data_IF_087556189049
#
_entry.id   IF_087556189049
#
_cell.length_a   1.000
_cell.length_b   1.000
_cell.length_c   1.000
_cell.angle_alpha   90.00
_cell.angle_beta   90.00
_cell.angle_gamma   90.00
#
_symmetry.space_group_name_H-M   'P 1'
#
loop_
_entity.id
_entity.type
_entity.pdbx_description
1 polymer ?
#
# COMPACT_ATOMS: atom_id res chain seq x y z
N UNK A 1 0.41 13.41 -7.52
CA UNK A 1 2.17 12.78 -7.58
C UNK A 1 2.08 11.28 -7.23
N UNK A 2 2.71 10.70 -7.96
CA UNK A 2 3.46 9.64 -8.40
C UNK A 2 4.20 8.97 -8.19
N UNK A 3 4.65 7.26 -7.79
CA UNK A 3 5.42 7.10 -7.35
C UNK A 3 5.57 5.44 -7.73
N UNK A 4 6.46 5.23 -7.75
CA UNK A 4 6.24 3.45 -8.23
C UNK A 4 8.16 2.97 -7.77
N UNK A 5 7.58 1.77 -6.87
CA UNK A 5 9.05 1.54 -6.22
C UNK A 5 9.00 -0.44 -6.39
N UNK A 6 9.48 -1.32 -6.39
CA UNK A 6 9.10 -2.38 -6.79
C UNK A 6 10.17 -2.94 -5.62
N UNK A 7 10.19 -4.39 -5.48
CA UNK A 7 11.23 -5.13 -4.27
C UNK A 7 11.36 -6.97 -4.51
N UNK A 8 12.03 -7.47 -4.42
CA UNK A 8 12.04 -8.88 -4.62
C UNK A 8 11.57 -9.63 -3.23
N UNK A 9 11.67 -10.33 -2.86
CA UNK A 9 10.86 -11.03 -1.39
C UNK A 9 11.48 -12.66 -2.06
N UNK A 10 12.25 -13.56 -1.39
CA UNK A 10 12.68 -14.63 -1.40
C UNK A 10 11.28 -15.85 -0.67
N UNK A 11 10.24 -15.68 -1.15
CA UNK A 11 8.85 -16.25 -0.46
C UNK A 11 8.24 -16.50 -1.95
N UNK A 12 7.64 -18.00 -1.99
CA UNK A 12 6.50 -17.95 -2.91
C UNK A 12 5.46 -17.01 -3.45
N UNK A 13 4.61 -17.12 -4.18
CA UNK A 13 3.91 -15.74 -4.63
C UNK A 13 2.89 -15.95 -3.68
N UNK A 14 1.96 -16.79 -3.35
CA UNK A 14 0.92 -17.18 -2.74
C UNK A 14 1.17 -16.78 -1.10
N UNK A 15 2.26 -16.89 -0.67
CA UNK A 15 2.17 -16.42 0.96
C UNK A 15 3.00 -15.12 0.98
N UNK A 16 3.49 -14.44 -0.26
CA UNK A 16 3.82 -12.57 -0.29
C UNK A 16 2.15 -11.99 -0.74
N UNK A 17 1.71 -12.92 -1.76
CA UNK A 17 0.52 -12.20 -1.70
C UNK A 17 -0.32 -12.24 -0.77
N UNK A 18 -0.86 -13.19 -0.07
CA UNK A 18 -1.69 -13.04 1.35
C UNK A 18 -1.02 -12.07 1.70
N UNK A 19 0.10 -12.43 2.80
CA UNK A 19 0.90 -11.51 3.74
C UNK A 19 0.94 -9.92 3.44
N UNK A 20 1.04 -9.85 2.34
CA UNK A 20 1.08 -8.32 1.76
C UNK A 20 -0.68 -7.41 1.94
N UNK A 21 -1.58 -8.27 1.19
CA UNK A 21 -3.03 -7.92 1.49
C UNK A 21 -3.71 -8.11 3.65
N UNK A 22 -3.46 -9.01 3.71
CA UNK A 22 -3.74 -9.47 5.35
C UNK A 22 -3.00 -9.27 6.41
N UNK A 23 -2.06 -9.02 6.40
CA UNK A 23 -1.63 -8.02 7.09
C UNK A 23 -0.64 -6.94 6.78
N UNK A 24 -1.32 -6.12 7.05
CA UNK A 24 -0.71 -4.31 6.06
C UNK A 24 -0.81 -3.94 7.44
N UNK A 25 -1.18 -4.06 8.53
CA UNK A 25 -1.36 -3.51 9.67
C UNK A 25 0.13 -3.74 10.44
N UNK A 26 0.32 -4.98 10.06
CA UNK A 26 1.88 -5.38 10.91
C UNK A 26 3.22 -5.40 9.80
N UNK A 27 3.14 -4.97 8.65
CA UNK A 27 4.48 -4.80 7.69
C UNK A 27 4.11 -2.84 7.63
N UNK A 28 3.51 -2.27 7.46
CA UNK A 28 3.25 -1.10 6.83
C UNK A 28 3.63 -0.41 8.32
N UNK A 29 4.38 0.43 7.57
CA UNK A 29 4.93 1.64 8.98
C UNK A 29 4.25 2.48 9.39
N UNK A 30 3.32 3.19 8.22
CA UNK A 30 1.94 4.26 8.80
C UNK A 30 0.90 3.38 8.78
N UNK A 31 0.57 2.63 8.57
CA UNK A 31 -0.98 1.82 8.86
C UNK A 31 -0.71 1.63 9.90
N UNK A 32 -1.91 1.94 11.13
CA UNK A 32 -1.89 1.18 12.39
C UNK A 32 -3.23 0.37 12.63
N UNK A 33 -4.34 0.70 11.51
CA UNK A 33 -5.44 0.30 11.98
C UNK A 33 -5.78 -0.38 10.51
N UNK A 34 -6.49 -1.41 9.94
CA UNK A 34 -6.78 -1.65 8.75
C UNK A 34 -7.78 -2.92 8.52
N UNK A 35 -8.98 -2.18 8.45
CA UNK A 35 -10.34 -3.70 8.40
C UNK A 35 -11.25 -3.07 7.64
N UNK A 36 -11.58 -4.72 7.18
CA UNK A 36 -12.75 -4.92 5.70
C UNK A 36 -14.33 -4.68 6.79
N UNK A 37 -14.69 -3.84 5.77
CA UNK A 37 -16.15 -2.93 6.74
C UNK A 37 -17.60 -3.48 5.81
N UNK A 38 -17.11 -4.06 4.35
CA UNK A 38 -18.51 -5.13 3.79
C UNK A 38 -18.22 -6.61 3.39
N UNK A 39 -19.29 -7.38 3.43
CA UNK A 39 -19.39 -8.77 3.29
C UNK A 39 -18.84 -9.45 2.47
N UNK A 40 -18.58 -11.09 2.66
CA UNK A 40 -17.90 -11.58 1.69
C UNK A 40 -16.91 -11.72 1.03
N UNK A 41 -16.16 -12.55 0.48
CA UNK A 41 -14.75 -12.51 0.23
C UNK A 41 -14.46 -11.35 -0.32
N UNK A 42 -13.18 -11.65 -0.40
CA UNK A 42 -12.42 -10.18 -0.47
C UNK A 42 -12.12 -10.27 -2.24
N UNK A 43 -12.21 -8.91 -3.11
CA UNK A 43 -12.59 -8.82 -4.54
C UNK A 43 -12.82 -7.57 -4.72
N UNK A 44 -13.22 -7.19 -6.16
CA UNK A 44 -13.45 -6.00 -6.45
C UNK A 44 -15.40 -5.53 -6.04
N UNK A 45 -15.00 -4.56 -5.63
CA UNK A 45 -16.40 -3.89 -4.44
C UNK A 45 -15.57 -4.07 -3.23
N UNK A 46 -14.98 -4.65 -2.77
CA UNK A 46 -14.63 -5.14 -1.47
C UNK A 46 -14.49 -3.56 -0.84
N UNK A 47 -15.21 -2.92 0.46
CA UNK A 47 -14.69 -1.48 1.39
C UNK A 47 -14.17 -2.04 2.31
N UNK A 48 -12.96 -0.99 2.42
CA UNK A 48 -12.40 -1.27 4.17
C UNK A 48 -12.01 0.12 4.81
N UNK A 49 -11.66 0.18 5.79
CA UNK A 49 -11.24 1.12 6.60
C UNK A 49 -9.55 1.42 6.99
N UNK A 50 -8.78 2.29 6.35
CA UNK A 50 -7.83 2.25 6.97
C UNK A 50 -7.12 3.51 7.54
N UNK A 51 -6.53 3.60 8.58
CA UNK A 51 -5.66 4.85 9.69
C UNK A 51 -4.65 4.43 9.51
N UNK A 52 -4.03 5.63 9.24
CA UNK A 52 -2.13 5.84 9.17
C UNK A 52 -2.22 6.95 10.32
N UNK A 53 -0.83 6.52 11.09
CA UNK A 53 -0.50 7.48 11.56
C UNK A 53 1.23 7.67 11.28
N UNK A 54 1.29 8.94 11.19
CA UNK A 54 2.60 9.86 10.69
C UNK A 54 3.12 10.64 11.56
N UNK A 55 4.45 10.80 12.00
CA UNK A 55 4.67 12.08 12.77
C UNK A 55 3.83 12.85 13.96
N UNK A 56 2.90 11.77 14.54
CA UNK A 56 1.73 12.35 15.33
C UNK A 56 0.40 12.77 14.44
N UNK A 57 0.50 12.46 13.00
CA UNK A 57 -0.55 12.75 12.19
C UNK A 57 -1.31 11.81 11.66
N UNK A 58 -2.84 11.82 12.43
CA UNK A 58 -3.45 10.71 12.25
C UNK A 58 -4.93 10.41 11.42
N UNK A 59 -4.75 9.98 9.72
CA UNK A 59 -5.60 9.90 8.96
C UNK A 59 -6.72 8.51 8.64
N UNK A 60 -7.84 8.90 8.45
CA UNK A 60 -8.80 7.88 7.90
C UNK A 60 -9.10 7.62 6.71
N UNK A 61 -8.96 6.25 6.30
CA UNK A 61 -9.34 6.65 5.01
C UNK A 61 -10.56 5.45 4.84
N UNK A 62 -11.74 6.09 3.50
CA UNK A 62 -12.66 4.90 3.17
C UNK A 62 -12.01 4.51 1.91
N UNK A 63 -11.66 3.16 1.87
CA UNK A 63 -11.09 2.14 1.09
C UNK A 63 -12.42 1.80 0.03
N UNK A 64 -11.80 1.01 -1.19
CA UNK A 64 -12.52 0.11 -2.24
C UNK A 64 -11.38 -0.32 -3.22
N UNK A 65 -11.62 -1.65 -3.00
CA UNK A 65 -10.87 -2.31 -4.38
C UNK A 65 -11.52 -2.49 -5.42
N UNK A 66 -10.39 -2.05 -6.09
CA UNK A 66 -10.85 -1.51 -7.44
C UNK A 66 -10.17 -2.79 -8.30
N UNK A 67 -9.41 -3.69 -8.86
CA UNK A 67 -8.71 -4.66 -9.15
C UNK A 67 -8.11 -5.62 -8.08
N UNK A 68 -8.92 -6.84 -8.37
CA UNK A 68 -8.34 -7.79 -7.65
C UNK A 68 -8.19 -9.49 -8.54
N UNK A 69 -7.68 -10.21 -8.64
CA UNK A 69 -6.60 -11.27 -9.53
C UNK A 69 -5.83 -11.64 -8.71
N UNK A 70 -5.93 -12.95 -7.93
CA UNK A 70 -5.44 -13.37 -6.96
C UNK A 70 -4.08 -13.88 -8.14
N UNK A 71 -2.37 -13.54 -6.72
CA UNK A 71 -1.23 -13.64 -7.32
C UNK A 71 -0.97 -12.80 -8.19
N UNK A 72 -1.35 -11.84 -9.02
CA UNK A 72 -0.94 -11.13 -10.43
C UNK A 72 -1.20 -9.72 -10.18
N UNK A 73 -2.55 -9.45 -8.98
CA UNK A 73 -2.56 -8.05 -9.36
C UNK A 73 -3.67 -7.61 -7.98
N UNK A 74 -3.09 -6.22 -7.47
CA UNK A 74 -4.42 -5.60 -6.40
C UNK A 74 -4.68 -4.44 -6.39
N UNK A 75 -5.34 -3.79 -7.03
CA UNK A 75 -5.73 -1.91 -6.74
C UNK A 75 -6.79 -1.90 -5.69
N UNK A 76 -6.58 -0.59 -4.91
CA UNK A 76 -7.37 -0.16 -4.50
C UNK A 76 -7.75 1.66 -4.62
N UNK A 77 -8.53 2.09 -4.39
CA UNK A 77 -8.74 3.47 -4.26
C UNK A 77 -9.01 3.41 -2.42
N UNK A 78 -8.81 5.01 -1.90
CA UNK A 78 -8.33 5.50 -0.78
C UNK A 78 -8.98 6.86 -0.57
N UNK A 79 -10.16 6.81 0.06
CA UNK A 79 -10.24 8.26 -0.21
C UNK A 79 -10.49 8.92 1.72
N UNK A 80 -9.53 9.82 1.39
CA UNK A 80 -9.54 10.52 3.21
C UNK A 80 -9.82 11.77 2.58
N UNK A 81 -9.96 12.48 3.75
CA UNK A 81 -10.21 13.93 4.20
C UNK A 81 -9.48 15.17 3.40
N UNK A 82 -8.15 15.11 3.62
CA UNK A 82 -7.30 15.26 2.79
C UNK A 82 -6.62 15.32 1.60
N UNK A 83 -6.61 14.07 1.12
CA UNK A 83 -6.51 13.74 -0.54
C UNK A 83 -6.93 12.38 -0.15
N UNK A 84 -6.85 11.81 -1.68
CA UNK A 84 -7.22 10.40 -1.93
C UNK A 84 -5.96 9.62 -2.63
N UNK A 85 -5.99 8.27 -2.17
CA UNK A 85 -4.95 7.96 -2.49
C UNK A 85 -5.41 6.62 -3.86
N UNK A 86 -4.56 6.31 -4.68
CA UNK A 86 -4.86 4.78 -5.67
C UNK A 86 -3.61 4.25 -5.52
N UNK A 87 -3.47 2.91 -5.08
CA UNK A 87 -2.02 1.98 -4.90
C UNK A 87 -2.59 0.81 -5.91
N UNK A 88 -2.17 0.83 -6.71
CA UNK A 88 -1.82 -0.37 -7.43
C UNK A 88 -0.42 -0.91 -6.95
N UNK A 89 -1.01 -2.87 -6.86
CA UNK A 89 0.29 -3.99 -6.75
C UNK A 89 0.42 -4.58 -7.76
N UNK A 90 1.72 -5.05 -8.16
CA UNK A 90 1.76 -6.22 -9.44
C UNK A 90 2.50 -6.97 -8.88
N UNK A 91 2.06 -8.32 -8.66
CA UNK A 91 3.01 -9.44 -8.12
C UNK A 91 3.59 -10.49 -9.57
N UNK A 92 4.63 -10.67 -9.61
CA UNK A 92 5.73 -11.23 -10.68
C UNK A 92 6.19 -12.79 -9.56
N UNK A 93 5.47 -13.57 -10.13
CA UNK A 93 6.13 -14.90 -10.15
C UNK A 93 7.48 -15.17 -10.46
N UNK A 94 9.03 -15.30 -9.45
CA UNK A 94 9.57 -15.47 -10.20
C UNK A 94 10.70 -17.25 -9.98
N UNK A 95 9.85 -18.06 -9.89
CA UNK A 95 9.64 -19.40 -9.37
C UNK A 95 11.12 -19.35 -8.00
N UNK A 96 9.90 -19.59 -6.72
CA UNK A 96 9.94 -19.53 -5.53
C UNK A 96 10.42 -18.33 -4.84
N UNK A 97 10.65 -17.24 -5.43
CA UNK A 97 10.63 -15.79 -5.27
C UNK A 97 9.32 -15.08 -5.81
N UNK A 98 9.26 -13.61 -5.34
CA UNK A 98 8.45 -12.86 -5.62
C UNK A 98 8.68 -11.18 -6.24
N UNK A 99 8.76 -10.96 -7.27
CA UNK A 99 8.97 -9.37 -7.24
C UNK A 99 7.49 -8.50 -7.19
N UNK A 100 7.43 -8.04 -6.24
CA UNK A 100 6.31 -6.80 -6.05
C UNK A 100 5.97 -5.63 -6.39
N UNK A 101 5.53 -4.62 -7.25
CA UNK A 101 5.86 -3.40 -7.98
C UNK A 101 4.26 -3.02 -7.48
N UNK A 102 4.73 -1.53 -6.75
CA UNK A 102 3.98 -0.52 -6.14
C UNK A 102 3.83 0.68 -6.71
N UNK A 103 2.42 0.74 -7.46
CA UNK A 103 2.38 2.01 -7.95
C UNK A 103 1.50 2.79 -7.24
N UNK A 104 1.74 3.98 -6.84
CA UNK A 104 0.87 4.95 -5.86
C UNK A 104 0.92 5.95 -6.83
N UNK A 105 -0.36 6.70 -6.23
CA UNK A 105 -0.71 7.95 -6.60
C UNK A 105 -1.48 8.46 -5.75
N UNK A 106 -1.17 10.11 -5.24
CA UNK A 106 -1.90 11.17 -4.12
C UNK A 106 -1.89 11.95 -5.09
N UNK A 107 -3.79 12.12 -4.60
CA UNK A 107 -4.65 13.14 -5.55
C UNK A 107 -5.14 14.06 -4.43
N UNK A 108 -4.68 15.42 -4.38
CA UNK A 108 -4.51 16.13 -3.00
C UNK A 108 -6.34 16.98 -3.20
N UNK A 109 -6.26 17.50 -2.33
CA UNK A 109 -7.75 18.41 -2.10
C UNK A 109 -7.68 19.56 -1.37
N UNK A 110 -8.30 20.52 -1.98
CA UNK A 110 -8.15 22.18 -1.77
C UNK A 110 -7.05 22.74 -1.54
N UNK A 111 -6.75 23.05 -0.13
CA UNK A 111 -5.58 23.82 0.22
C UNK A 111 -4.35 23.03 0.51
N UNK A 112 -4.66 21.44 0.05
CA UNK A 112 -3.94 21.17 0.57
C UNK A 112 -2.57 20.93 -1.03
N UNK A 113 -3.47 21.46 -2.09
CA UNK A 113 -1.93 21.22 -3.10
C UNK A 113 -1.38 22.38 -3.03
N UNK A 114 -1.69 23.33 -2.02
CA UNK A 114 -0.56 24.65 -1.68
C UNK A 114 0.30 24.31 -0.57
N UNK A 115 -0.06 22.89 0.07
CA UNK A 115 0.57 22.60 1.08
C UNK A 115 1.92 21.40 0.10
N UNK A 116 1.10 20.77 -0.65
CA UNK A 116 1.96 19.84 -1.53
C UNK A 116 2.65 20.63 -2.43
N UNK A 117 1.92 21.60 -2.93
CA UNK A 117 3.28 22.40 -3.60
C UNK A 117 4.79 22.99 -3.53
N UNK A 118 4.45 23.27 -1.72
CA UNK A 118 5.42 23.97 -0.75
C UNK A 118 6.27 23.10 -0.64
N UNK A 119 5.73 21.89 -0.39
CA UNK A 119 6.71 20.88 0.48
C UNK A 119 6.87 19.25 -0.92
N UNK A 120 5.97 19.52 -1.53
CA UNK A 120 6.10 18.82 -2.99
C UNK A 120 7.90 17.98 -3.19
N UNK A 121 8.33 18.69 -3.11
CA UNK A 121 10.25 18.77 -3.53
C UNK A 121 10.39 17.74 -2.19
N UNK A 122 10.33 17.86 -0.69
CA UNK A 122 10.61 17.28 -0.14
C UNK A 122 10.15 15.25 -0.39
N UNK A 123 8.94 15.48 -0.63
CA UNK A 123 8.09 14.16 -1.18
C UNK A 123 8.45 13.82 -2.40
N UNK A 124 8.63 14.26 -3.57
CA UNK A 124 9.21 13.69 -4.31
C UNK A 124 11.16 13.32 -4.03
N UNK A 125 11.65 13.88 -3.56
CA UNK A 125 12.73 13.43 -3.23
C UNK A 125 12.81 11.74 -2.26
N UNK A 126 11.84 12.09 -1.48
CA UNK A 126 11.29 10.88 -0.13
C UNK A 126 9.89 9.87 -0.82
N UNK A 127 9.83 10.76 -2.05
CA UNK A 127 8.20 9.68 -2.11
C UNK A 127 8.84 7.94 -2.05
N UNK A 128 9.80 7.46 -3.17
CA UNK A 128 10.14 6.03 -3.50
C UNK A 128 10.90 6.16 -2.52
N UNK A 129 11.42 6.38 -1.54
CA UNK A 129 12.39 6.18 -0.40
C UNK A 129 11.89 5.73 0.62
N UNK A 130 10.28 6.98 1.00
CA UNK A 130 9.35 6.14 1.90
C UNK A 130 9.24 5.15 1.55
N UNK A 131 8.46 4.72 0.19
CA UNK A 131 7.92 3.40 -0.08
C UNK A 131 8.31 2.90 -0.18
N UNK A 132 10.08 2.64 -0.38
CA UNK A 132 11.28 1.79 -0.74
C UNK A 132 11.15 0.75 1.10
N UNK A 133 11.28 1.63 1.67
CA UNK A 133 11.59 1.79 3.22
C UNK A 133 9.70 0.72 3.89
N UNK A 134 9.09 1.12 3.01
CA UNK A 134 8.07 0.22 3.31
C UNK A 134 7.84 -1.20 2.78
N UNK A 135 8.46 -0.87 1.63
CA UNK A 135 8.28 -2.25 0.84
C UNK A 135 9.37 -3.52 1.43
N UNK A 136 10.52 -3.09 2.16
CA UNK A 136 11.80 -3.30 2.73
C UNK A 136 11.19 -4.18 3.75
N UNK A 137 10.51 -3.29 4.84
CA UNK A 137 9.79 -3.86 5.59
C UNK A 137 9.13 -4.97 5.90
N UNK A 138 8.34 -5.08 4.53
CA UNK A 138 7.61 -5.88 4.21
C UNK A 138 8.11 -7.18 3.87
N UNK A 139 9.34 -7.59 2.63
CA UNK A 139 10.36 -7.96 2.48
C UNK A 139 11.15 -8.79 4.00
N UNK A 140 11.29 -7.69 4.92
CA UNK A 140 12.20 -8.51 6.27
C UNK A 140 11.06 -9.31 6.80
N UNK A 141 9.34 -8.76 7.29
CA UNK A 141 8.74 -9.51 7.84
C UNK A 141 8.12 -10.74 7.41
N UNK A 142 8.01 -10.33 5.73
CA UNK A 142 7.82 -11.99 5.05
C UNK A 142 8.29 -13.22 5.16
N UNK A 143 10.14 -12.64 4.89
CA UNK A 143 10.85 -13.47 4.86
C UNK A 143 11.19 -14.15 6.34
N UNK A 144 10.82 -13.54 7.15
CA UNK A 144 11.10 -13.72 8.30
C UNK A 144 10.04 -14.91 8.75
N UNK A 145 8.77 -14.84 8.20
CA UNK A 145 7.86 -15.89 8.44
C UNK A 145 8.11 -17.07 8.02
N UNK A 146 9.11 -17.09 7.30
CA UNK A 146 9.35 -18.62 6.86
C UNK A 146 9.77 -19.83 7.96
N UNK A 147 9.10 -20.47 7.87
CA UNK A 147 8.74 -21.81 9.12
C UNK A 147 8.99 -23.03 8.77
#
# INVERSE_FOLDING_TARGET
MESTCSIEIGRPIEAVFDYTLNKISEWSIVVVEDEVTSDGPVGVGTTFRTVTEERGDRMEFDGKVTKHEPHTTHSVTMKGKSFDLEVDYTFEDLNGSTRITQHSRVNEKGFLKVFFFLFGWLMKKGGCDAQQKELENLKRLCESREA
#
